data_IF_546032908125
#
_entry.id   IF_546032908125
#
_cell.length_a   1.000
_cell.length_b   1.000
_cell.length_c   1.000
_cell.angle_alpha   90.00
_cell.angle_beta   90.00
_cell.angle_gamma   90.00
#
_symmetry.space_group_name_H-M   'P 1'
#
loop_
_entity.id
_entity.type
_entity.pdbx_description
1 polymer ?
#
# COMPACT_ATOMS: atom_id res chain seq x y z
N UNK A 1 16.91 -0.37 6.63
CA UNK A 1 16.48 0.33 6.06
C UNK A 1 15.31 0.81 6.65
N UNK A 2 14.46 2.17 6.28
CA UNK A 2 13.14 2.09 6.60
C UNK A 2 12.62 2.45 5.14
N UNK A 3 11.34 1.99 5.09
CA UNK A 3 10.27 1.93 4.40
C UNK A 3 9.58 3.17 4.41
N UNK A 4 9.42 3.83 3.05
CA UNK A 4 8.49 4.95 3.12
C UNK A 4 7.20 4.59 2.77
N UNK A 5 6.38 4.20 4.02
CA UNK A 5 5.04 3.77 3.55
C UNK A 5 3.91 5.09 3.25
N UNK A 6 4.06 6.13 3.54
CA UNK A 6 3.41 7.29 2.91
C UNK A 6 3.57 6.83 1.42
N UNK A 7 4.79 6.66 0.59
CA UNK A 7 5.05 6.63 -0.96
C UNK A 7 4.50 5.53 -1.12
N UNK A 8 4.44 4.17 -0.68
CA UNK A 8 4.13 3.05 -1.09
C UNK A 8 2.39 3.32 -0.96
N UNK A 9 2.11 3.79 -0.38
CA UNK A 9 0.34 3.70 -0.15
C UNK A 9 0.04 4.84 -1.56
N UNK A 10 0.62 5.96 -1.28
CA UNK A 10 0.20 7.08 -2.28
C UNK A 10 0.33 6.14 -3.77
N UNK A 11 1.40 5.37 -3.66
CA UNK A 11 1.21 4.88 -4.98
C UNK A 11 0.41 3.84 -5.96
N UNK A 12 0.07 3.56 -4.73
CA UNK A 12 -0.99 2.81 -5.16
C UNK A 12 -2.36 3.49 -5.03
N UNK A 13 -2.45 4.63 -4.23
CA UNK A 13 -3.83 5.62 -4.96
C UNK A 13 -3.38 6.12 -6.28
N UNK A 14 -2.21 6.15 -6.70
CA UNK A 14 -2.12 6.38 -8.22
C UNK A 14 -2.20 5.67 -9.11
N UNK A 15 -2.43 4.21 -8.87
CA UNK A 15 -3.16 3.40 -9.75
C UNK A 15 -4.47 3.14 -9.28
N UNK A 16 -5.28 4.20 -9.10
CA UNK A 16 -6.50 4.10 -8.89
C UNK A 16 -7.55 3.47 -8.09
N UNK A 17 -6.65 2.83 -7.29
CA UNK A 17 -7.01 2.26 -6.08
C UNK A 17 -7.75 3.28 -4.74
N UNK A 18 -8.73 2.90 -4.09
CA UNK A 18 -9.11 3.57 -3.10
C UNK A 18 -8.53 2.97 -1.77
N UNK A 19 -7.72 3.64 -0.60
CA UNK A 19 -7.72 3.09 0.62
C UNK A 19 -8.80 2.27 0.98
N UNK A 20 -10.05 2.18 1.01
CA UNK A 20 -11.01 1.02 1.37
C UNK A 20 -10.19 -0.39 0.65
N UNK A 21 -10.05 -0.32 -1.06
CA UNK A 21 -9.80 -1.38 -1.56
C UNK A 21 -8.58 -1.90 -1.07
N UNK A 22 -7.47 -1.03 -0.68
CA UNK A 22 -6.27 -0.91 -0.14
C UNK A 22 -6.41 -2.10 0.87
N UNK A 23 -7.09 -1.49 1.94
CA UNK A 23 -7.36 -2.39 3.41
C UNK A 23 -8.53 -3.42 3.01
N UNK A 24 -8.52 -3.27 2.25
CA UNK A 24 -9.84 -4.71 1.87
C UNK A 24 -8.82 -5.58 1.63
N UNK A 25 -8.17 -5.64 0.55
CA UNK A 25 -7.32 -6.36 0.26
C UNK A 25 -5.87 -7.25 1.24
N UNK A 26 -5.90 -6.17 2.12
CA UNK A 26 -4.54 -6.60 3.12
C UNK A 26 -5.27 -6.97 4.32
N UNK A 27 -6.47 -7.16 4.70
CA UNK A 27 -7.50 -7.46 5.26
C UNK A 27 -7.35 -6.86 7.09
N UNK A 28 -7.27 -5.13 6.84
CA UNK A 28 -6.74 -4.42 7.46
C UNK A 28 -8.11 -3.39 7.50
N UNK A 29 -8.25 -2.50 8.31
CA UNK A 29 -9.48 -1.47 8.40
C UNK A 29 -8.97 -0.17 7.38
N UNK A 30 -9.43 0.64 6.81
CA UNK A 30 -9.18 1.68 6.36
C UNK A 30 -8.46 2.74 7.24
N UNK A 31 -9.05 3.08 8.14
CA UNK A 31 -8.43 3.71 9.29
C UNK A 31 -6.54 3.24 9.80
N UNK A 32 -6.61 1.98 9.24
CA UNK A 32 -5.55 1.54 9.92
C UNK A 32 -4.37 2.42 8.94
N UNK A 33 -5.18 1.74 7.40
CA UNK A 33 -4.50 2.51 6.02
C UNK A 33 -3.93 3.72 6.04
N UNK A 34 -5.03 4.48 6.63
CA UNK A 34 -4.80 6.19 6.85
C UNK A 34 -3.73 6.28 7.93
N UNK A 35 -3.98 5.52 9.07
CA UNK A 35 -2.81 5.96 10.25
C UNK A 35 -1.43 5.47 9.53
N UNK A 36 -1.04 4.53 9.13
CA UNK A 36 0.08 4.46 8.27
C UNK A 36 0.79 5.35 7.22
N UNK A 37 0.04 6.23 7.06
CA UNK A 37 0.32 7.08 5.83
C UNK A 37 0.77 8.71 6.75
N UNK A 38 0.26 8.65 8.11
CA UNK A 38 0.56 9.80 8.80
C UNK A 38 1.84 9.30 9.94
N UNK A 39 1.46 8.40 11.04
CA UNK A 39 2.16 8.42 11.83
C UNK A 39 2.94 6.69 12.51
N UNK A 40 2.39 5.62 11.67
CA UNK A 40 2.26 4.23 12.14
C UNK A 40 3.23 3.71 10.83
N UNK A 41 3.77 2.67 11.83
CA UNK A 41 4.13 1.88 10.17
C UNK A 41 3.22 0.18 10.52
N UNK A 42 3.01 -0.30 9.21
CA UNK A 42 2.45 -1.68 9.57
C UNK A 42 3.23 -3.00 10.29
N UNK A 43 2.42 -3.84 10.98
CA UNK A 43 3.51 -4.54 11.68
C UNK A 43 3.72 -5.57 10.15
N UNK A 44 4.62 -6.42 10.55
CA UNK A 44 5.38 -6.88 8.97
C UNK A 44 4.00 -7.99 8.31
N UNK A 45 3.19 -9.03 8.74
CA UNK A 45 2.96 -9.40 7.99
C UNK A 45 1.80 -8.56 7.47
N UNK A 46 1.14 -7.41 7.47
CA UNK A 46 0.42 -6.31 7.09
C UNK A 46 1.62 -5.66 6.04
N UNK A 47 2.72 -5.47 6.60
CA UNK A 47 3.71 -4.76 5.62
C UNK A 47 4.02 -5.97 4.40
N UNK A 48 4.16 -6.88 4.93
CA UNK A 48 5.15 -7.87 3.45
C UNK A 48 3.55 -7.78 2.64
N UNK A 49 2.07 -7.65 2.87
CA UNK A 49 1.32 -7.92 2.47
C UNK A 49 0.95 -6.63 1.67
N UNK A 50 1.07 -5.13 1.96
CA UNK A 50 1.29 -3.72 1.54
C UNK A 50 2.24 -3.67 0.30
N UNK A 51 3.68 -4.35 0.64
CA UNK A 51 4.45 -4.45 -0.51
C UNK A 51 4.54 -5.47 -1.64
N UNK A 52 4.13 -6.52 -1.52
CA UNK A 52 3.50 -7.62 -2.42
C UNK A 52 2.38 -6.76 -3.47
N UNK A 53 0.95 -6.06 -2.69
CA UNK A 53 0.02 -5.14 -3.41
C UNK A 53 1.27 -4.53 -4.60
N UNK A 54 1.90 -3.87 -3.95
CA UNK A 54 2.45 -2.43 -4.96
C UNK A 54 3.54 -3.08 -5.71
N UNK A 55 3.84 -3.98 -5.52
CA UNK A 55 4.74 -4.81 -6.59
C UNK A 55 3.94 -4.80 -7.25
N UNK A 56 3.10 -6.11 -6.88
CA UNK A 56 1.78 -6.47 -8.45
C UNK A 56 1.29 -4.89 -9.04
N UNK A 57 1.07 -3.99 -8.40
CA UNK A 57 0.27 -2.71 -8.95
C UNK A 57 1.41 -2.04 -9.78
N UNK A 58 2.60 -1.77 -9.55
CA UNK A 58 3.09 -0.79 -9.64
C UNK A 58 4.21 -1.42 -11.08
N UNK A 59 5.19 -2.80 -10.71
CA UNK A 59 5.33 -3.58 -12.09
C UNK A 59 4.35 -3.42 -13.37
N UNK A 60 2.91 -3.68 -13.40
CA UNK A 60 2.34 -3.65 -14.42
C UNK A 60 2.06 -2.44 -15.00
N UNK A 61 2.80 -1.13 -14.69
CA UNK A 61 2.68 -0.70 -15.35
C UNK A 61 3.96 0.26 -16.42
N UNK A 62 4.74 -0.30 -15.80
CA UNK A 62 6.45 -0.32 -16.53
C UNK A 62 6.53 -0.86 -18.25
N UNK A 63 5.40 -2.26 -18.58
CA UNK A 63 4.90 -3.09 -19.70
C UNK A 63 4.35 -2.45 -20.69
N UNK A 64 3.78 -1.35 -20.42
CA UNK A 64 2.99 -0.89 -21.49
C UNK A 64 3.81 0.68 -21.61
N UNK A 65 5.09 1.02 -21.49
CA UNK A 65 5.64 2.03 -22.38
C UNK A 65 6.97 1.83 -23.22
#
# INVERSE_FOLDING_TARGET
>A
MKIDWFSVISDLERTGMTQREIADYIGVSKSTVNSWKQYNEPRYCSGAALLDLWMSKTKSQEIER
#
